data_IF_843361012862
#
_entry.id   IF_843361012862
#
_cell.length_a   1.000
_cell.length_b   1.000
_cell.length_c   1.000
_cell.angle_alpha   90.00
_cell.angle_beta   90.00
_cell.angle_gamma   90.00
#
_symmetry.space_group_name_H-M   'P 1'
#
loop_
_entity.id
_entity.type
_entity.pdbx_description
1 polymer ?
#
# COMPACT_ATOMS: atom_id res chain seq x y z
N UNK A 1 -11.95 -19.72 7.01
CA UNK A 1 -13.00 -19.91 6.24
C UNK A 1 -12.42 -19.17 4.55
N UNK A 2 -12.89 -20.36 3.17
CA UNK A 2 -12.17 -19.67 2.10
C UNK A 2 -12.99 -18.46 1.85
N UNK A 3 -12.37 -17.74 1.32
CA UNK A 3 -12.89 -16.31 0.75
C UNK A 3 -12.19 -15.98 -0.66
N UNK A 4 -12.89 -15.35 -1.93
CA UNK A 4 -12.85 -14.94 -2.84
C UNK A 4 -12.62 -13.45 -3.01
N UNK A 5 -11.30 -13.36 -3.24
CA UNK A 5 -10.60 -11.89 -3.04
C UNK A 5 -10.17 -11.32 -4.61
N UNK A 6 -11.04 -10.69 -5.50
CA UNK A 6 -10.58 -9.52 -6.21
C UNK A 6 -8.97 -8.94 -6.36
N UNK A 7 -8.22 -9.31 -7.24
CA UNK A 7 -6.71 -8.69 -7.11
C UNK A 7 -6.99 -7.87 -8.17
N UNK A 8 -5.70 -6.72 -8.22
CA UNK A 8 -5.72 -6.51 -9.50
C UNK A 8 -3.79 -6.62 -10.04
N UNK A 9 -3.52 -7.01 -10.72
CA UNK A 9 -1.88 -6.99 -11.03
C UNK A 9 -1.35 -5.66 -11.77
N UNK A 10 -0.40 -5.16 -11.40
CA UNK A 10 0.46 -4.05 -11.97
C UNK A 10 1.83 -4.56 -12.79
N UNK A 11 1.92 -5.34 -13.65
CA UNK A 11 2.91 -5.95 -14.37
C UNK A 11 3.88 -4.70 -15.36
N UNK A 12 4.94 -4.03 -14.53
CA UNK A 12 5.10 -2.67 -14.62
C UNK A 12 6.12 -2.96 -15.55
N UNK A 13 6.24 -2.09 -17.21
CA UNK A 13 6.97 -2.17 -18.80
C UNK A 13 8.03 -1.09 -18.39
N UNK A 14 8.56 -0.41 -17.46
CA UNK A 14 9.05 0.85 -17.36
C UNK A 14 9.75 1.01 -15.48
N UNK A 15 11.08 1.61 -15.47
CA UNK A 15 10.77 1.63 -14.00
C UNK A 15 9.99 2.75 -13.32
N UNK A 16 9.63 1.86 -12.13
CA UNK A 16 8.48 2.85 -10.71
C UNK A 16 9.48 3.48 -10.02
N UNK A 17 8.75 5.00 -9.79
CA UNK A 17 9.44 5.95 -8.80
C UNK A 17 8.32 5.49 -7.85
N UNK A 18 8.63 5.34 -6.62
CA UNK A 18 7.66 6.01 -5.39
C UNK A 18 8.13 6.42 -4.61
N UNK A 19 7.97 7.69 -4.39
CA UNK A 19 8.63 8.93 -3.22
C UNK A 19 8.45 8.47 -1.93
N UNK A 20 9.28 7.97 -1.13
CA UNK A 20 9.13 8.09 0.73
C UNK A 20 9.36 9.43 1.27
N UNK A 21 8.54 10.07 1.92
CA UNK A 21 8.90 11.20 2.66
C UNK A 21 10.51 11.31 3.60
N UNK A 22 11.15 11.74 2.72
CA UNK A 22 12.69 12.20 3.14
C UNK A 22 13.60 13.18 2.04
N UNK A 23 14.88 13.17 2.31
CA UNK A 23 15.99 13.73 1.92
C UNK A 23 16.07 13.76 0.71
N UNK A 24 15.30 14.63 -0.66
CA UNK A 24 15.84 13.93 -1.96
C UNK A 24 14.75 12.70 -2.77
N UNK A 25 15.41 12.26 -4.03
CA UNK A 25 14.30 11.39 -4.61
C UNK A 25 15.00 10.09 -5.06
N UNK A 26 15.60 9.96 -3.72
CA UNK A 26 16.67 8.56 -3.62
C UNK A 26 16.36 7.06 -3.00
N UNK A 27 15.24 7.50 -2.09
CA UNK A 27 14.50 6.22 -1.43
C UNK A 27 13.28 5.87 -2.55
N UNK A 28 13.19 4.76 -2.66
CA UNK A 28 12.29 4.10 -3.59
C UNK A 28 11.49 2.77 -2.48
N UNK A 29 10.27 3.04 -2.59
CA UNK A 29 9.40 1.96 -1.68
C UNK A 29 9.35 0.61 -2.79
N UNK A 30 8.75 -0.20 -2.32
CA UNK A 30 8.13 -1.77 -3.09
C UNK A 30 7.07 -2.11 -3.03
N UNK A 31 6.47 -0.91 -1.70
CA UNK A 31 4.96 -0.97 -0.92
C UNK A 31 4.48 0.66 -1.76
N UNK A 32 3.53 0.07 -2.87
CA UNK A 32 2.48 1.25 -3.43
C UNK A 32 1.02 1.18 -3.00
N UNK A 33 1.62 2.60 -1.56
CA UNK A 33 0.69 2.27 -0.32
C UNK A 33 -0.58 2.82 -1.37
N UNK A 34 -1.87 2.27 -0.36
CA UNK A 34 -3.27 2.72 -1.11
C UNK A 34 -3.58 4.24 -0.96
N UNK A 35 -2.88 5.21 -0.35
CA UNK A 35 -3.41 6.51 -0.27
C UNK A 35 -2.79 7.02 -2.09
N UNK A 36 -1.33 6.27 -2.68
CA UNK A 36 -1.23 6.68 -3.64
C UNK A 36 -1.85 6.11 -4.71
N UNK A 37 -2.14 4.68 -4.62
CA UNK A 37 -3.13 3.83 -5.28
C UNK A 37 -4.38 4.53 -5.79
N UNK A 38 -5.21 5.42 -4.75
CA UNK A 38 -6.45 5.90 -4.87
C UNK A 38 -6.51 7.38 -4.96
N UNK A 39 -5.40 7.91 -4.51
CA UNK A 39 -5.09 9.20 -5.62
C UNK A 39 -5.11 9.00 -7.28
N UNK A 40 -4.00 8.06 -7.53
CA UNK A 40 -4.21 8.06 -9.16
C UNK A 40 -5.23 7.59 -9.81
N UNK A 41 -6.40 6.77 -8.77
CA UNK A 41 -7.46 6.42 -9.88
C UNK A 41 -8.36 7.27 -9.86
N UNK A 42 -8.28 8.48 -8.47
CA UNK A 42 -9.20 9.67 -8.59
C UNK A 42 -8.87 10.86 -9.53
N UNK A 43 -7.14 10.88 -9.64
CA UNK A 43 -7.00 11.58 -10.89
C UNK A 43 -7.25 10.77 -11.99
N UNK A 44 -7.12 9.64 -12.62
CA UNK A 44 -7.71 9.10 -13.79
C UNK A 44 -9.25 9.46 -14.31
N UNK A 45 -9.78 9.16 -13.03
CA UNK A 45 -11.39 9.45 -13.35
C UNK A 45 -11.28 10.83 -13.03
N UNK A 46 -11.29 12.04 -13.17
CA UNK A 46 -11.36 13.30 -13.13
C UNK A 46 -10.49 13.76 -14.22
N UNK A 47 -9.42 12.94 -15.23
CA UNK A 47 -9.16 12.99 -16.46
C UNK A 47 -10.77 12.21 -17.50
N UNK A 48 -11.56 11.02 -17.04
CA UNK A 48 -12.33 10.98 -17.72
C UNK A 48 -13.67 11.27 -17.97
N UNK A 49 -13.85 11.32 -16.66
CA UNK A 49 -15.00 12.27 -16.56
C UNK A 49 -15.33 13.82 -16.04
N UNK A 50 -13.91 14.33 -16.19
CA UNK A 50 -14.14 15.66 -15.43
C UNK A 50 -14.14 16.13 -13.92
N UNK A 51 -13.68 17.19 -13.47
CA UNK A 51 -12.86 17.40 -12.38
C UNK A 51 -14.65 17.65 -11.62
N UNK A 52 -15.51 18.19 -11.82
CA UNK A 52 -16.60 18.26 -11.25
C UNK A 52 -17.32 16.83 -10.65
N UNK A 53 -17.19 16.07 -11.73
CA UNK A 53 -17.43 14.42 -11.28
C UNK A 53 -16.98 13.95 -10.35
N UNK A 54 -15.50 13.93 -10.38
CA UNK A 54 -14.94 13.24 -9.32
C UNK A 54 -14.43 14.21 -7.54
N UNK A 55 -15.16 15.61 -7.96
CA UNK A 55 -15.69 16.27 -6.54
C UNK A 55 -16.78 15.50 -5.83
N UNK A 56 -17.96 15.36 -6.91
CA UNK A 56 -18.89 15.29 -6.42
C UNK A 56 -18.81 13.67 -5.68
N UNK A 57 -18.29 12.63 -6.50
CA UNK A 57 -17.99 11.59 -6.39
C UNK A 57 -17.04 11.03 -4.83
N UNK A 58 -16.24 12.29 -4.40
CA UNK A 58 -15.59 11.79 -3.13
C UNK A 58 -16.58 12.07 -2.23
N UNK A 59 -17.80 13.41 -2.51
CA UNK A 59 -18.34 13.59 -1.25
C UNK A 59 -18.89 11.78 -0.98
N UNK A 60 -19.45 11.27 -1.53
CA UNK A 60 -20.20 10.02 -0.98
C UNK A 60 -18.94 8.81 -0.14
N UNK A 61 -17.26 9.33 -0.61
CA UNK A 61 -16.68 8.39 0.48
C UNK A 61 -17.25 9.24 1.46
N UNK A 62 -17.73 10.30 2.24
CA UNK A 62 -17.81 10.86 4.00
C UNK A 62 -19.05 10.38 4.72
N UNK A 63 -19.94 9.21 3.89
CA UNK A 63 -20.57 8.04 4.43
C UNK A 63 -20.23 6.96 4.47
N UNK A 64 -19.70 6.37 3.64
CA UNK A 64 -19.48 5.07 3.23
C UNK A 64 -18.29 5.38 2.02
N UNK A 65 -17.25 4.12 2.22
CA UNK A 65 -16.55 4.00 0.81
C UNK A 65 -17.06 4.08 -0.56
N UNK A 66 -16.81 4.08 -1.44
CA UNK A 66 -17.70 3.64 -2.87
C UNK A 66 -17.00 2.00 -3.32
N UNK A 67 -15.29 2.51 -2.67
CA UNK A 67 -14.78 1.28 -3.17
C UNK A 67 -13.30 1.26 -2.07
N UNK A 68 -12.59 0.30 -1.29
CA UNK A 68 -12.18 -0.29 -0.33
C UNK A 68 -10.56 -0.94 -1.79
N UNK A 69 -9.95 -0.35 -1.21
CA UNK A 69 -8.45 -0.80 -1.71
C UNK A 69 -7.11 -1.31 -0.73
N UNK A 70 -6.37 -2.47 -0.71
CA UNK A 70 -5.41 -2.62 -0.21
C UNK A 70 -4.50 -1.60 -0.58
N UNK A 71 -2.79 -1.46 0.11
CA UNK A 71 -1.58 -1.47 -0.40
C UNK A 71 -1.45 -2.34 -1.75
N UNK A 72 -0.54 -1.98 -2.04
CA UNK A 72 0.49 -2.70 -3.20
C UNK A 72 1.61 -3.50 -2.71
N UNK A 73 1.47 -4.43 -2.89
CA UNK A 73 2.65 -5.90 -2.55
C UNK A 73 3.62 -6.42 -3.82
N UNK A 74 4.38 -6.46 -3.88
CA UNK A 74 5.22 -7.20 -4.97
C UNK A 74 4.80 -8.36 -5.35
N UNK A 75 5.01 -8.86 -6.18
CA UNK A 75 4.93 -10.17 -6.86
C UNK A 75 5.99 -10.61 -7.62
N UNK A 76 6.48 -11.62 -7.93
CA UNK A 76 7.16 -12.79 -8.85
C UNK A 76 7.09 -13.83 -8.91
N UNK A 77 7.55 -14.17 -10.71
CA UNK A 77 6.95 -15.52 -10.83
C UNK A 77 5.89 -15.93 -11.03
N UNK A 78 5.05 -14.48 -10.60
CA UNK A 78 3.22 -14.99 -10.28
C UNK A 78 3.10 -15.43 -9.01
N UNK A 79 3.85 -15.41 -8.06
CA UNK A 79 4.02 -15.80 -6.84
C UNK A 79 4.04 -14.83 -5.76
N UNK A 80 2.30 -14.46 -5.60
CA UNK A 80 2.36 -12.80 -4.52
C UNK A 80 3.24 -13.37 -3.25
N UNK A 81 3.48 -12.02 -2.82
CA UNK A 81 3.95 -11.50 -1.56
C UNK A 81 2.89 -10.73 -0.56
N UNK A 82 2.79 -11.19 0.96
CA UNK A 82 2.07 -10.41 1.43
C UNK A 82 2.74 -9.67 2.70
N UNK A 83 2.36 -8.42 2.73
CA UNK A 83 3.11 -8.21 4.29
C UNK A 83 3.15 -8.87 5.16
N UNK A 84 4.44 -8.78 6.37
CA UNK A 84 3.86 -10.07 7.37
C UNK A 84 3.44 -9.52 8.24
N UNK A 85 2.52 -9.85 9.08
CA UNK A 85 2.13 -9.45 10.47
C UNK A 85 2.87 -9.01 11.47
N UNK A 86 2.19 -8.06 12.02
CA UNK A 86 3.46 -7.68 13.01
C UNK A 86 3.12 -8.52 14.27
N UNK A 87 2.26 -9.53 14.01
CA UNK A 87 2.08 -10.58 15.58
C UNK A 87 3.63 -11.32 15.34
N UNK A 88 3.23 -12.43 16.22
CA UNK A 88 4.63 -13.77 16.61
C UNK A 88 4.02 -14.70 15.68
N UNK A 89 5.12 -15.40 15.02
CA UNK A 89 4.87 -16.50 14.09
C UNK A 89 4.22 -17.70 15.79
N UNK A 90 3.38 -18.46 15.51
CA UNK A 90 3.24 -19.44 16.12
C UNK A 90 4.64 -20.63 15.95
N UNK A 91 5.05 -20.64 16.50
CA UNK A 91 6.72 -21.01 15.77
C UNK A 91 7.22 -22.09 17.97
N UNK A 92 7.79 -23.58 18.08
CA UNK A 92 8.16 -24.29 18.79
C UNK A 92 9.42 -23.12 19.96
N UNK A 93 9.75 -23.39 20.74
CA UNK A 93 10.61 -21.93 21.86
C UNK A 93 11.93 -22.42 21.27
N UNK A 94 12.47 -23.59 20.55
CA UNK A 94 13.49 -24.11 20.74
C UNK A 94 14.21 -23.66 19.30
N UNK A 95 13.39 -23.91 18.16
CA UNK A 95 13.12 -22.98 17.08
C UNK A 95 13.38 -21.17 17.11
N UNK A 96 12.67 -21.10 17.99
CA UNK A 96 11.99 -19.54 18.36
C UNK A 96 13.82 -18.68 18.08
N UNK A 97 14.63 -19.08 19.26
CA UNK A 97 15.94 -19.11 19.43
C UNK A 97 17.07 -18.25 18.25
N UNK A 98 16.79 -19.38 17.23
CA UNK A 98 17.46 -19.65 15.85
C UNK A 98 16.87 -19.05 15.18
N UNK A 99 15.60 -19.00 14.55
CA UNK A 99 15.37 -17.52 13.55
C UNK A 99 14.15 -16.82 13.87
N UNK A 100 14.21 -16.04 14.84
CA UNK A 100 13.55 -15.08 15.74
C UNK A 100 14.47 -13.77 14.95
N UNK A 101 15.58 -13.85 14.74
CA UNK A 101 16.62 -12.42 14.15
C UNK A 101 16.16 -12.65 12.76
N UNK A 102 16.03 -13.85 12.00
CA UNK A 102 15.84 -13.96 10.68
C UNK A 102 14.36 -13.13 10.14
N UNK A 103 13.45 -13.97 11.00
CA UNK A 103 11.85 -13.63 10.62
C UNK A 103 11.84 -11.70 10.71
N UNK A 104 12.49 -11.18 12.26
CA UNK A 104 12.35 -9.61 12.02
C UNK A 104 13.07 -9.14 10.22
N UNK A 105 13.82 -10.01 9.97
CA UNK A 105 14.43 -8.89 8.65
C UNK A 105 13.25 -9.25 7.04
N UNK A 106 12.41 -10.31 7.59
CA UNK A 106 11.67 -10.80 6.00
C UNK A 106 10.44 -9.58 6.33
N UNK A 107 10.31 -9.24 5.30
CA UNK A 107 9.33 -7.81 4.84
C UNK A 107 7.54 -8.56 4.10
N UNK A 108 8.05 -9.80 3.65
CA UNK A 108 6.83 -10.56 3.18
C UNK A 108 6.63 -11.72 3.45
N UNK A 109 5.78 -12.51 3.12
CA UNK A 109 5.44 -13.98 2.92
C UNK A 109 4.29 -14.02 1.63
N UNK A 110 5.15 -15.62 1.14
CA UNK A 110 4.37 -16.13 0.41
C UNK A 110 3.08 -16.00 0.76
N UNK A 111 1.74 -16.69 -0.16
CA UNK A 111 0.67 -16.74 0.27
C UNK A 111 0.46 -18.45 1.22
N UNK A 112 1.05 -19.05 0.99
CA UNK A 112 1.34 -20.37 1.99
C UNK A 112 1.48 -20.09 3.11
N UNK A 113 2.61 -19.09 3.33
CA UNK A 113 3.38 -19.00 5.01
C UNK A 113 2.16 -17.74 5.19
N UNK A 114 1.47 -16.68 4.47
CA UNK A 114 0.87 -15.85 5.31
C UNK A 114 -0.05 -17.00 5.30
N UNK A 115 -1.20 -17.23 4.94
CA UNK A 115 -2.31 -17.95 5.60
C UNK A 115 -1.76 -19.59 6.62
N UNK A 116 -0.99 -19.52 6.80
CA UNK A 116 -0.64 -20.15 7.93
C UNK A 116 -0.30 -19.37 9.11
N UNK A 117 0.61 -18.31 9.00
CA UNK A 117 0.72 -17.16 10.33
C UNK A 117 -0.70 -16.60 10.49
N UNK A 118 -1.56 -16.19 9.80
CA UNK A 118 -2.78 -15.31 9.63
C UNK A 118 -3.64 -16.57 11.06
N UNK A 119 -3.45 -17.62 10.88
CA UNK A 119 -4.43 -18.70 11.11
C UNK A 119 -3.63 -19.22 12.66
N UNK A 120 -2.50 -18.76 13.09
CA UNK A 120 -1.78 -19.14 14.24
C UNK A 120 -1.39 -21.02 13.67
N UNK A 121 -1.02 -21.37 12.60
CA UNK A 121 -0.44 -23.23 12.50
C UNK A 121 0.56 -22.73 12.88
N UNK A 122 0.95 -23.72 13.67
CA UNK A 122 2.97 -23.59 14.03
C UNK A 122 3.11 -23.94 12.53
N UNK A 123 4.43 -23.08 12.52
CA UNK A 123 5.50 -23.43 11.53
C UNK A 123 6.92 -24.35 11.92
N UNK A 124 7.04 -25.51 10.95
CA UNK A 124 7.80 -26.52 11.09
C UNK A 124 9.54 -25.39 10.57
N UNK A 125 10.31 -26.00 10.96
CA UNK A 125 12.21 -25.96 10.83
C UNK A 125 11.80 -25.59 9.24
N UNK A 126 11.58 -26.42 8.65
CA UNK A 126 11.49 -26.11 7.12
C UNK A 126 10.75 -24.99 6.53
N UNK A 127 9.42 -24.52 7.34
CA UNK A 127 8.82 -23.93 6.81
C UNK A 127 9.74 -22.42 7.60
N UNK A 128 10.20 -22.52 8.26
CA UNK A 128 11.26 -21.08 8.34
C UNK A 128 12.07 -20.76 7.64
N UNK A 129 13.00 -22.18 7.04
CA UNK A 129 14.33 -22.07 6.20
C UNK A 129 13.88 -21.67 4.79
N UNK A 130 12.31 -21.81 4.73
CA UNK A 130 12.15 -21.46 3.00
C UNK A 130 11.63 -20.29 3.57
N UNK A 131 10.89 -19.31 4.50
CA UNK A 131 10.92 -17.94 4.38
C UNK A 131 11.88 -17.01 4.89
N UNK A 132 12.85 -17.37 5.28
CA UNK A 132 14.10 -16.80 5.90
C UNK A 132 15.39 -16.83 4.64
N UNK A 133 15.34 -18.31 3.49
CA UNK A 133 16.44 -18.14 2.70
C UNK A 133 15.51 -17.60 1.37
N UNK A 134 14.45 -16.96 1.53
CA UNK A 134 13.49 -16.53 0.14
C UNK A 134 14.01 -14.84 0.21
N UNK A 135 15.26 -14.70 -0.64
CA UNK A 135 15.72 -13.54 -0.82
C UNK A 135 14.64 -12.48 -1.36
N UNK A 136 13.82 -13.11 -1.91
CA UNK A 136 12.62 -11.95 -2.42
C UNK A 136 11.99 -11.50 -1.11
N UNK A 137 11.42 -12.27 -0.25
CA UNK A 137 10.83 -11.58 1.04
C UNK A 137 11.52 -10.94 1.87
N UNK A 138 12.81 -10.35 1.36
CA UNK A 138 13.54 -9.28 2.17
C UNK A 138 13.86 -7.80 1.03
N UNK A 139 13.32 -6.88 2.04
CA UNK A 139 13.81 -5.26 0.99
C UNK A 139 14.84 -5.34 0.66
N UNK A 140 15.72 -5.36 -0.43
CA UNK A 140 16.77 -5.05 -0.97
C UNK A 140 17.05 -4.14 -2.40
N UNK A 141 17.83 -3.76 -2.46
CA UNK A 141 18.21 -2.35 -3.92
C UNK A 141 18.03 -4.25 -4.78
N UNK A 142 18.65 -4.72 -5.00
CA UNK A 142 18.48 -6.24 -5.76
C UNK A 142 17.57 -7.36 -5.04
N UNK A 143 16.98 -7.28 -5.19
CA UNK A 143 15.45 -8.41 -4.66
C UNK A 143 15.08 -9.49 -5.53
N UNK A 144 14.37 -10.20 -5.18
CA UNK A 144 13.97 -11.31 -6.10
C UNK A 144 13.19 -10.40 -7.22
N UNK A 145 12.53 -9.06 -6.74
CA UNK A 145 11.14 -9.20 -7.75
C UNK A 145 12.03 -8.20 -8.97
N UNK A 146 13.14 -7.49 -8.59
CA UNK A 146 14.06 -6.30 -9.16
C UNK A 146 15.42 -5.94 -9.16
N UNK A 147 15.66 -5.22 -9.66
CA UNK A 147 16.29 -4.15 -9.04
C UNK A 147 16.52 -2.54 -9.53
N UNK A 148 16.54 -2.25 -8.05
CA UNK A 148 17.05 -0.53 -7.95
C UNK A 148 18.13 -0.36 -8.39
N UNK A 149 17.68 1.08 -8.92
CA UNK A 149 18.67 2.18 -9.64
C UNK A 149 18.82 3.46 -9.52
N UNK A 150 19.78 3.85 -9.02
CA UNK A 150 20.10 5.35 -8.43
C UNK A 150 20.61 6.06 -9.32
N UNK A 151 20.07 6.98 -10.31
CA UNK A 151 20.06 7.59 -11.51
C UNK A 151 20.66 8.58 -10.88
N UNK A 152 22.04 9.22 -11.28
CA UNK A 152 22.35 10.56 -11.29
C UNK A 152 21.96 11.47 -11.92
N UNK A 153 21.13 12.83 -11.52
CA UNK A 153 20.17 13.77 -12.72
C UNK A 153 21.21 15.18 -12.14
N UNK A 154 20.93 16.39 -13.07
CA UNK A 154 21.49 17.53 -12.64
C UNK A 154 20.01 18.58 -13.37
N UNK A 155 19.96 19.36 -12.09
CA UNK A 155 19.09 20.84 -12.50
C UNK A 155 20.34 21.86 -12.56
N UNK A 156 20.05 22.46 -13.89
CA UNK A 156 20.73 23.49 -14.57
C UNK A 156 19.45 24.48 -14.62
N UNK A 157 20.55 26.08 -13.80
CA UNK A 157 19.57 27.02 -13.80
C UNK A 157 19.79 27.90 -14.80
N UNK A 158 18.80 28.36 -16.01
CA UNK A 158 18.27 28.77 -16.76
C UNK A 158 19.05 30.49 -16.76
N UNK A 159 19.11 31.12 -15.77
CA UNK A 159 19.29 32.01 -15.78
C UNK A 159 20.93 32.28 -15.49
N UNK A 160 21.36 31.42 -14.35
CA UNK A 160 23.12 31.71 -14.09
C UNK A 160 23.88 30.61 -14.25
N UNK A 161 22.96 29.27 -15.13
CA UNK A 161 23.46 28.09 -15.86
C UNK A 161 24.25 27.26 -14.53
N UNK A 162 24.14 27.69 -13.03
CA UNK A 162 24.62 26.88 -11.72
C UNK A 162 23.30 25.45 -12.35
N UNK A 163 24.63 24.39 -11.71
CA UNK A 163 24.44 22.86 -11.63
C UNK A 163 24.04 22.49 -10.28
N UNK A 164 23.37 22.10 -10.02
CA UNK A 164 23.14 21.27 -8.30
C UNK A 164 23.09 19.77 -9.28
N UNK A 165 23.83 19.03 -8.40
CA UNK A 165 23.29 17.41 -8.74
C UNK A 165 22.36 16.32 -8.15
N UNK A 166 21.76 15.72 -8.02
CA UNK A 166 20.68 15.18 -7.58
C UNK A 166 20.13 13.63 -7.84
N UNK A 167 19.85 12.98 -7.09
CA UNK A 167 19.71 11.51 -7.62
C UNK A 167 18.53 10.96 -7.64
N UNK A 168 18.15 10.05 -8.32
CA UNK A 168 16.46 9.33 -8.69
C UNK A 168 16.77 8.19 -8.27
N UNK A 169 16.40 7.68 -7.32
CA UNK A 169 16.08 6.43 -7.00
C UNK A 169 14.61 5.67 -7.45
N UNK A 170 14.78 4.71 -8.16
CA UNK A 170 13.85 3.83 -9.07
C UNK A 170 13.67 2.07 -8.92
N UNK A 171 13.12 1.34 -9.34
CA UNK A 171 13.34 0.39 -9.61
C UNK A 171 12.33 -0.42 -11.01
N UNK A 172 13.41 -1.32 -11.22
CA UNK A 172 12.62 -1.93 -12.64
C UNK A 172 12.82 -3.52 -12.58
N UNK A 173 10.95 -3.86 -12.40
CA UNK A 173 10.81 -5.29 -11.96
C UNK A 173 11.54 -6.24 -13.08
N UNK A 174 11.59 -6.85 -12.81
CA UNK A 174 12.16 -8.61 -13.96
C UNK A 174 10.45 -8.77 -14.48
N UNK A 175 10.85 -9.37 -15.70
CA UNK A 175 10.12 -10.52 -16.26
C UNK A 175 8.92 -11.02 -15.04
N UNK A 176 7.45 -10.76 -15.35
CA UNK A 176 7.02 -11.71 -14.60
C UNK A 176 6.58 -11.08 -13.23
N UNK A 177 7.07 -10.24 -13.09
CA UNK A 177 6.83 -9.31 -11.69
C UNK A 177 6.28 -8.19 -11.53
N UNK A 178 5.47 -7.87 -11.06
CA UNK A 178 5.12 -6.14 -10.27
C UNK A 178 4.44 -6.44 -8.83
N UNK A 179 3.60 -5.21 -9.21
CA UNK A 179 2.84 -4.92 -7.86
C UNK A 179 1.50 -5.38 -7.90
N UNK A 180 0.66 -5.93 -6.93
CA UNK A 180 -0.76 -6.30 -7.06
C UNK A 180 -1.16 -5.97 -5.52
N UNK A 181 -2.27 -5.25 -5.81
CA UNK A 181 -3.30 -5.17 -4.59
C UNK A 181 -4.80 -5.72 -4.32
N UNK A 182 -5.63 -5.44 -3.94
CA UNK A 182 -6.77 -5.78 -3.81
C UNK A 182 -7.69 -4.65 -3.90
N UNK A 183 -9.42 -5.37 -5.11
CA UNK A 183 -10.25 -3.88 -4.93
C UNK A 183 -11.33 -4.47 -5.07
N UNK A 184 -11.95 -4.01 -3.82
CA UNK A 184 -13.62 -4.07 -3.77
C UNK A 184 -14.31 -3.25 -3.97
N UNK A 185 -15.19 -2.59 -4.56
CA UNK A 185 -16.35 -2.05 -5.06
C UNK A 185 -17.63 -2.44 -4.75
N UNK A 186 -18.23 -0.94 -4.43
CA UNK A 186 -19.69 -1.45 -3.97
C UNK A 186 -20.77 -2.02 -5.26
N UNK A 187 -20.20 -1.88 -5.77
CA UNK A 187 -21.09 -2.40 -7.44
C UNK A 187 -20.54 -2.62 -8.48
N UNK A 188 -20.94 -3.49 -9.52
CA UNK A 188 -20.12 -3.73 -11.08
C UNK A 188 -19.90 -2.48 -11.27
N UNK A 189 -20.82 -1.53 -11.51
CA UNK A 189 -20.47 -0.08 -11.94
C UNK A 189 -19.46 0.51 -11.87
N UNK A 190 -19.21 0.79 -10.33
CA UNK A 190 -17.95 1.51 -9.90
C UNK A 190 -16.70 0.28 -10.03
N UNK A 191 -16.86 -0.76 -10.23
CA UNK A 191 -15.91 -1.32 -10.54
C UNK A 191 -15.13 -0.85 -12.09
N UNK A 192 -16.10 -1.13 -12.87
CA UNK A 192 -15.90 -0.78 -14.29
C UNK A 192 -14.90 0.28 -14.40
N UNK A 193 -15.95 1.56 -13.77
CA UNK A 193 -15.23 2.81 -13.71
C UNK A 193 -14.20 2.36 -13.28
N UNK A 194 -13.36 2.51 -12.22
CA UNK A 194 -12.02 1.97 -11.50
C UNK A 194 -11.39 1.21 -12.21
N UNK A 195 -11.50 0.34 -12.74
CA UNK A 195 -11.02 -0.48 -14.14
C UNK A 195 -10.34 0.64 -15.15
N UNK A 196 -11.59 1.00 -15.54
CA UNK A 196 -11.25 1.90 -16.66
C UNK A 196 -10.25 3.18 -16.59
N UNK A 197 -10.11 3.83 -15.64
CA UNK A 197 -9.04 4.53 -14.61
C UNK A 197 -7.83 3.70 -14.93
N UNK A 198 -7.81 2.70 -13.51
CA UNK A 198 -6.70 2.11 -13.93
C UNK A 198 -5.87 1.94 -15.45
N UNK A 199 -6.79 1.59 -16.37
CA UNK A 199 -6.34 1.32 -17.92
C UNK A 199 -5.85 2.40 -18.27
N UNK A 200 -6.83 3.48 -17.84
CA UNK A 200 -5.64 4.98 -18.81
C UNK A 200 -4.62 4.76 -17.73
N UNK A 201 -4.39 4.50 -16.40
CA UNK A 201 -3.02 4.96 -15.57
C UNK A 201 -1.81 3.69 -16.47
N UNK A 202 -2.30 2.63 -16.70
CA UNK A 202 -1.40 2.02 -17.89
C UNK A 202 -0.79 2.73 -18.57
N UNK A 203 -0.75 3.34 -19.32
CA UNK A 203 -0.75 4.39 -20.28
C UNK A 203 0.35 5.78 -19.59
N UNK A 204 -0.19 6.35 -18.49
CA UNK A 204 -0.25 7.86 -18.34
C UNK A 204 0.65 7.46 -16.69
N UNK A 205 1.18 6.35 -16.44
CA UNK A 205 1.81 5.80 -15.04
C UNK A 205 1.11 6.12 -14.14
N UNK A 206 1.64 5.13 -13.12
CA UNK A 206 0.96 5.61 -11.88
C UNK A 206 3.05 6.24 -11.27
N UNK A 207 2.87 6.67 -9.66
CA UNK A 207 3.72 7.46 -8.73
C UNK A 207 4.57 8.42 -9.55
N UNK A 208 5.62 8.95 -9.06
CA UNK A 208 6.99 9.92 -9.60
C UNK A 208 6.94 10.04 -11.04
N UNK A 209 8.00 10.93 -11.67
CA UNK A 209 8.56 10.84 -13.26
C UNK A 209 7.78 10.10 -14.04
N UNK A 210 6.19 10.42 -13.88
CA UNK A 210 5.45 9.70 -15.20
C UNK A 210 5.86 10.41 -16.25
N UNK A 211 6.05 11.54 -16.92
CA UNK A 211 6.40 12.85 -17.81
C UNK A 211 7.92 12.09 -18.79
N UNK A 212 8.55 10.92 -18.13
CA UNK A 212 9.77 10.79 -18.39
C UNK A 212 9.63 9.30 -19.07
N UNK A 213 8.43 8.76 -18.62
CA UNK A 213 7.57 7.40 -18.87
C UNK A 213 7.87 6.12 -18.02
N UNK A 214 7.91 6.93 -16.52
CA UNK A 214 7.86 5.78 -15.49
C UNK A 214 6.36 5.88 -14.81
N UNK A 215 6.49 4.45 -14.53
CA UNK A 215 5.50 3.73 -13.61
C UNK A 215 4.33 3.66 -14.77
N UNK A 216 4.52 2.95 -16.02
CA UNK A 216 3.92 2.19 -17.00
C UNK A 216 3.61 1.22 -17.07
N UNK A 217 2.73 -0.04 -17.00
CA UNK A 217 2.74 -1.00 -16.64
C UNK A 217 1.28 -1.98 -17.46
N UNK A 218 1.20 -3.50 -17.42
CA UNK A 218 0.56 -3.98 -17.98
C UNK A 218 -0.79 -4.72 -16.73
N UNK A 219 -2.27 -4.28 -17.19
CA UNK A 219 -3.09 -4.05 -16.37
C UNK A 219 -3.81 -5.94 -16.24
N UNK A 220 -3.52 -6.28 -15.00
CA UNK A 220 -3.98 -7.99 -15.06
C UNK A 220 -4.94 -8.15 -14.20
N UNK A 221 -6.27 -8.88 -14.10
CA UNK A 221 -7.40 -8.59 -13.29
C UNK A 221 -6.89 -10.64 -12.94
N UNK A 222 -7.48 -10.57 -11.70
CA UNK A 222 -7.47 -12.28 -11.31
C UNK A 222 -8.45 -12.28 -9.73
N UNK A 223 -9.00 -13.33 -9.72
CA UNK A 223 -9.54 -13.56 -8.30
C UNK A 223 -8.39 -15.12 -7.72
N UNK A 224 -8.32 -14.43 -6.76
CA UNK A 224 -7.38 -15.02 -5.73
C UNK A 224 -8.46 -16.21 -4.45
N UNK A 225 -8.13 -17.16 -3.82
CA UNK A 225 -8.51 -18.05 -2.75
C UNK A 225 -7.75 -17.42 -2.07
N UNK A 226 -8.46 -16.99 -0.54
CA UNK A 226 -7.74 -16.77 0.57
C UNK A 226 -8.31 -17.34 1.76
N UNK A 227 -7.39 -18.85 2.53
CA UNK A 227 -7.73 -19.60 3.85
C UNK A 227 -7.56 -18.70 5.11
N UNK A 228 -8.66 -17.53 5.19
CA UNK A 228 -8.59 -16.55 6.62
C UNK A 228 -9.62 -17.06 7.86
N UNK A 229 -8.91 -17.09 8.83
CA UNK A 229 -9.30 -17.80 10.15
C UNK A 229 -10.55 -17.04 10.52
N UNK A 230 -11.34 -18.15 11.49
CA UNK A 230 -12.38 -16.88 12.09
C UNK A 230 -11.88 -16.20 13.44
N UNK A 231 -11.95 -15.40 12.95
CA UNK A 231 -11.28 -14.45 14.39
C UNK A 231 -12.06 -12.74 14.34
N UNK A 232 -12.71 -12.20 15.54
CA UNK A 232 -12.61 -10.68 15.71
C UNK A 232 -10.94 -9.95 15.16
N UNK A 233 -10.31 -10.47 15.57
CA UNK A 233 -9.19 -9.74 15.74
C UNK A 233 -8.99 -9.19 13.94
N UNK A 234 -7.91 -7.89 13.18
CA UNK A 234 -7.75 -7.49 11.62
C UNK A 234 -6.42 -7.35 12.06
N UNK A 235 -6.08 -7.71 10.81
CA UNK A 235 -4.87 -7.42 9.94
C UNK A 235 -4.95 -6.34 8.80
N UNK A 236 -3.94 -5.22 8.79
CA UNK A 236 -4.50 -4.43 7.41
C UNK A 236 -3.34 -4.76 6.68
N UNK A 237 -4.17 -4.76 5.24
CA UNK A 237 -2.95 -4.35 4.21
C UNK A 237 -3.32 -3.29 3.46
N UNK A 238 -3.92 -2.15 4.17
CA UNK A 238 -3.33 -1.00 3.99
C UNK A 238 -2.95 0.10 4.77
N UNK A 239 -3.09 1.30 4.38
CA UNK A 239 -2.46 2.50 5.12
C UNK A 239 -3.89 2.81 5.92
N UNK A 240 -3.88 2.94 7.27
CA UNK A 240 -5.26 3.32 8.08
C UNK A 240 -5.03 4.49 8.55
N UNK A 241 -6.21 5.33 8.57
CA UNK A 241 -6.00 6.59 9.50
C UNK A 241 -7.18 6.64 10.10
N UNK A 242 -6.96 6.56 11.66
CA UNK A 242 -8.30 6.41 12.64
C UNK A 242 -9.87 7.72 12.28
N UNK A 243 -10.35 6.91 12.55
CA UNK A 243 -11.65 7.96 12.84
C UNK A 243 -11.57 8.43 14.37
N UNK A 244 -11.15 9.99 14.04
CA UNK A 244 -11.52 10.60 15.87
C UNK A 244 -12.77 11.78 15.82
N UNK A 245 -13.77 10.88 15.82
CA UNK A 245 -15.34 11.28 15.40
C UNK A 245 -15.58 11.69 17.04
N UNK A 246 -16.18 12.49 17.13
CA UNK A 246 -16.96 12.38 18.75
C UNK A 246 -18.19 11.56 19.12
N UNK A 247 -18.66 11.18 17.94
CA UNK A 247 -19.36 9.91 18.31
C UNK A 247 -18.78 8.45 18.62
N UNK A 248 -19.40 8.08 19.77
CA UNK A 248 -18.20 6.63 20.31
C UNK A 248 -18.79 5.64 19.50
N UNK A 249 -19.73 5.61 18.84
CA UNK A 249 -20.05 4.12 17.52
C UNK A 249 -18.63 4.42 16.49
N UNK A 250 -18.44 5.49 16.54
CA UNK A 250 -17.78 5.64 15.17
C UNK A 250 -16.33 6.25 15.85
N UNK A 251 -15.82 6.28 17.16
CA UNK A 251 -14.71 6.53 17.69
C UNK A 251 -13.31 5.30 17.52
N UNK A 252 -12.28 5.78 16.89
CA UNK A 252 -11.46 4.22 16.76
C UNK A 252 -9.92 4.34 17.58
N UNK A 253 -10.13 5.45 18.28
CA UNK A 253 -9.11 5.67 19.74
C UNK A 253 -9.01 4.40 20.16
N UNK A 254 -10.09 3.57 20.69
CA UNK A 254 -9.90 2.63 21.22
C UNK A 254 -9.06 1.05 20.90
N UNK A 255 -9.30 1.38 19.34
CA UNK A 255 -7.99 0.30 18.58
C UNK A 255 -6.97 0.19 19.57
N UNK A 256 -6.06 1.54 19.88
CA UNK A 256 -4.57 1.57 20.34
C UNK A 256 -4.67 1.19 21.77
N UNK A 257 -5.47 1.13 22.48
CA UNK A 257 -6.01 0.46 23.83
C UNK A 257 -5.62 -0.70 24.05
N UNK A 258 -6.27 -1.54 22.79
CA UNK A 258 -6.61 -2.86 23.03
C UNK A 258 -5.34 -3.85 23.58
N UNK A 259 -4.89 -4.78 24.24
CA UNK A 259 -4.21 -5.51 24.66
C UNK A 259 -3.07 -6.63 23.83
N UNK A 260 -3.34 -6.94 22.76
CA UNK A 260 -3.43 -7.42 21.17
C UNK A 260 -2.94 -6.71 20.41
N UNK A 261 -3.05 -5.01 20.20
CA UNK A 261 -2.93 -4.11 19.32
C UNK A 261 -1.58 -3.83 18.82
N UNK A 262 -1.02 -4.23 17.84
CA UNK A 262 0.38 -4.59 17.09
C UNK A 262 0.56 -3.01 16.05
N UNK A 263 0.99 -2.17 16.42
CA UNK A 263 1.27 -0.91 15.11
C UNK A 263 2.16 -0.38 14.80
N UNK A 264 2.27 -0.05 13.89
CA UNK A 264 4.14 1.11 13.32
C UNK A 264 3.62 1.94 12.12
N UNK A 265 4.25 3.07 12.33
CA UNK A 265 3.46 4.13 11.49
C UNK A 265 4.34 4.13 10.11
N UNK A 266 3.81 5.13 9.35
CA UNK A 266 4.00 5.43 7.82
C UNK A 266 3.82 6.62 7.96
N UNK A 267 4.68 7.83 7.48
CA UNK A 267 5.05 9.26 7.30
C UNK A 267 4.31 9.60 5.63
N UNK A 268 2.92 10.18 5.96
CA UNK A 268 2.64 10.59 4.52
C UNK A 268 2.66 11.45 3.91
N UNK A 269 2.16 12.49 2.92
CA UNK A 269 2.53 13.90 2.76
C UNK A 269 3.18 14.09 1.07
N UNK A 270 4.02 15.20 1.16
CA UNK A 270 4.48 15.19 -0.21
C UNK A 270 3.26 16.19 -1.06
N UNK A 271 3.39 16.44 -2.35
CA UNK A 271 2.69 16.97 -3.71
C UNK A 271 1.75 16.33 -4.14
N UNK A 272 0.71 16.85 -4.13
CA UNK A 272 -1.10 17.10 -5.11
C UNK A 272 -0.26 17.70 -6.43
N UNK A 273 -0.90 16.78 -7.27
CA UNK A 273 -1.28 17.55 -8.55
C UNK A 273 -2.25 16.99 -9.52
N UNK A 274 -3.27 17.50 -8.92
CA UNK A 274 -4.58 17.12 -9.71
C UNK A 274 -4.75 17.41 -11.04
N UNK A 275 -5.56 16.44 -11.84
CA UNK A 275 -5.55 16.51 -12.66
C UNK A 275 -6.64 17.79 -13.06
N UNK A 276 -5.49 19.03 -14.65
CA UNK A 276 -6.48 19.78 -14.67
C UNK A 276 -5.95 21.21 -13.69
N UNK A 277 -4.88 21.41 -12.58
CA UNK A 277 -4.58 22.03 -12.20
C UNK A 277 -3.29 22.52 -12.82
N UNK A 278 -2.48 23.75 -13.10
CA UNK A 278 -1.37 24.16 -13.65
C UNK A 278 0.01 23.88 -12.70
N UNK A 279 -0.93 23.81 -11.52
CA UNK A 279 0.42 24.32 -10.31
C UNK A 279 0.09 23.08 -8.93
N UNK A 280 1.03 22.31 -8.59
CA UNK A 280 0.70 21.46 -7.58
C UNK A 280 0.55 22.04 -6.13
N UNK A 281 -0.21 21.63 -5.22
CA UNK A 281 -0.11 22.00 -3.72
C UNK A 281 0.68 20.93 -2.86
N UNK A 282 1.02 21.35 -1.33
CA UNK A 282 2.05 20.80 -0.77
C UNK A 282 0.57 19.85 -0.02
N UNK A 283 0.78 18.55 0.42
CA UNK A 283 -0.05 18.36 1.23
C UNK A 283 0.40 18.02 2.67
N UNK A 284 -0.77 17.96 3.95
CA UNK A 284 -0.08 17.98 5.50
C UNK A 284 0.67 16.79 5.39
N UNK A 285 1.97 16.69 5.67
CA UNK A 285 2.19 15.34 7.11
C UNK A 285 1.58 14.62 8.01
N UNK A 286 0.98 13.65 7.32
CA UNK A 286 0.24 12.83 8.66
C UNK A 286 0.84 11.32 8.82
N UNK A 287 0.92 11.39 10.06
CA UNK A 287 1.48 9.55 10.58
C UNK A 287 0.24 8.82 9.86
N UNK A 288 0.03 7.65 9.23
CA UNK A 288 -0.81 6.55 8.92
C UNK A 288 0.24 5.35 9.60
N UNK A 289 -0.86 4.74 10.05
CA UNK A 289 -1.09 3.29 10.34
C UNK A 289 -0.46 2.61 9.26
N UNK A 290 0.59 1.30 9.53
CA UNK A 290 1.13 0.99 8.48
C UNK A 290 0.56 0.12 7.80
N UNK A 291 0.96 -0.56 6.85
CA UNK A 291 0.41 -2.24 6.94
C UNK A 291 0.90 -2.57 7.35
N UNK A 292 0.42 -4.69 7.98
CA UNK A 292 1.15 -5.45 8.80
C UNK A 292 0.41 -5.22 9.95
N UNK A 293 -0.37 -3.86 10.70
CA UNK A 293 -0.72 -3.58 11.71
C UNK A 293 -1.80 -4.76 12.26
N UNK A 294 -2.10 -4.75 13.68
CA UNK A 294 -3.22 -5.99 13.91
C UNK A 294 -3.80 -5.16 15.00
N UNK A 295 -5.39 -5.16 15.13
CA UNK A 295 -6.28 -4.51 15.84
C UNK A 295 -7.22 -6.07 16.84
N UNK A 296 -7.57 -5.80 17.44
CA UNK A 296 -8.53 -6.87 18.13
C UNK A 296 -9.89 -6.20 17.56
N UNK A 297 -10.23 -5.40 16.99
CA UNK A 297 -11.42 -5.13 16.24
C UNK A 297 -11.40 -4.42 15.29
N UNK A 298 -12.28 -4.52 14.29
CA UNK A 298 -12.03 -4.10 12.78
C UNK A 298 -11.96 -2.52 12.49
N UNK A 299 -10.68 -2.12 11.87
CA UNK A 299 -10.49 -0.66 11.63
C UNK A 299 -11.27 -0.43 10.24
N UNK A 300 -11.96 0.45 10.11
CA UNK A 300 -12.94 1.53 9.29
C UNK A 300 -12.13 2.32 8.60
N UNK A 301 -11.51 3.25 8.68
CA UNK A 301 -10.75 4.28 8.53
C UNK A 301 -11.75 5.60 7.65
N UNK A 302 -10.56 7.22 7.49
CA UNK A 302 -11.51 7.51 6.85
C UNK A 302 -10.69 8.46 5.88
N UNK A 303 -11.79 8.88 5.43
CA UNK A 303 -11.04 10.13 3.95
C UNK A 303 -11.01 11.33 4.84
N UNK A 304 -9.71 11.85 4.51
CA UNK A 304 -9.29 12.89 4.88
C UNK A 304 -9.48 14.27 3.88
N UNK A 305 -9.69 15.08 4.29
CA UNK A 305 -10.13 16.43 3.30
C UNK A 305 -9.05 17.55 4.12
N UNK A 306 -8.61 18.03 3.24
CA UNK A 306 -7.05 19.27 3.99
C UNK A 306 -7.84 20.28 2.75
N UNK A 307 -8.03 21.80 2.72
CA UNK A 307 -7.82 22.89 1.81
C UNK A 307 -6.14 22.44 0.89
N UNK A 308 -6.64 23.34 0.04
CA UNK A 308 -5.81 23.36 -1.14
C UNK A 308 -5.29 25.05 -1.50
N UNK A 309 -4.19 25.25 -1.82
CA UNK A 309 -3.96 26.73 -2.31
C UNK A 309 -4.42 26.91 -3.89
N UNK A 310 -4.63 25.69 -4.28
CA UNK A 310 -4.81 25.69 -6.04
C UNK A 310 -6.12 26.16 -6.30
N UNK A 311 -6.19 27.19 -7.88
CA UNK A 311 -7.21 27.65 -8.39
C UNK A 311 -8.32 26.55 -8.58
N UNK A 312 -9.61 26.74 -8.19
CA UNK A 312 -10.38 26.08 -8.31
C UNK A 312 -10.74 24.46 -7.76
N UNK A 313 -9.79 24.46 -7.41
CA UNK A 313 -9.53 23.06 -6.55
C UNK A 313 -9.61 23.58 -4.75
N UNK A 314 -10.92 22.90 -4.24
CA UNK A 314 -10.79 23.66 -2.82
C UNK A 314 -10.29 22.87 -1.85
N UNK A 315 -10.41 21.55 -2.29
CA UNK A 315 -9.58 20.55 -1.59
C UNK A 315 -8.57 18.96 -2.18
N UNK A 316 -7.65 18.81 -1.37
CA UNK A 316 -6.96 17.59 -1.20
C UNK A 316 -7.36 16.60 -0.42
N UNK A 317 -6.61 15.03 -1.01
CA UNK A 317 -7.29 14.09 0.34
C UNK A 317 -6.15 13.16 0.57
N UNK A 318 -6.50 12.71 1.84
CA UNK A 318 -5.92 11.34 1.99
C UNK A 318 -6.85 9.84 2.46
N UNK A 319 -6.50 8.82 1.52
CA UNK A 319 -7.20 8.02 1.92
C UNK A 319 -6.78 7.27 2.84
N UNK A 320 -7.46 6.42 4.34
CA UNK A 320 -6.80 6.27 5.27
C UNK A 320 -7.87 5.25 5.41
N UNK A 321 -8.97 4.89 4.63
CA UNK A 321 -9.96 3.85 4.97
C UNK A 321 -9.04 2.78 5.17
N UNK A 322 -9.05 1.88 5.97
CA UNK A 322 -8.49 0.61 6.21
C UNK A 322 -9.38 -0.59 5.46
N UNK A 323 -7.99 -2.02 4.16
CA UNK A 323 -8.57 -2.60 4.06
C UNK A 323 -7.77 -3.29 5.21
N UNK A 324 -8.82 -4.89 5.45
CA UNK A 324 -8.41 -5.53 6.49
C UNK A 324 -8.72 -6.71 6.56
N UNK A 325 -8.15 -7.72 7.06
CA UNK A 325 -8.53 -9.36 7.15
C UNK A 325 -8.62 -9.84 8.17
N UNK A 326 -9.29 -11.03 8.46
CA UNK A 326 -9.14 -11.29 10.26
C UNK A 326 -7.87 -12.09 9.96
N UNK A 327 -7.29 -12.03 11.62
CA UNK A 327 -6.31 -12.70 11.90
C UNK A 327 -6.47 -13.39 13.60
N UNK A 328 -6.08 -14.52 13.44
CA UNK A 328 -5.72 -15.53 14.59
C UNK A 328 -4.58 -14.85 15.70
N UNK A 329 -5.27 -14.09 17.04
CA UNK A 329 -3.89 -14.15 17.74
C UNK A 329 -4.36 -14.48 19.04
N UNK A 330 -3.10 -15.08 19.98
CA UNK A 330 -3.75 -15.49 21.08
C UNK A 330 -2.85 -14.41 21.96
N UNK A 331 -3.44 -14.18 23.16
CA UNK A 331 -2.95 -13.35 23.96
C UNK A 331 -1.99 -13.59 24.61
N UNK A 332 -0.90 -12.59 24.88
CA UNK A 332 0.49 -13.22 25.65
C UNK A 332 -0.27 -13.69 26.96
N UNK A 333 -0.10 -14.65 27.27
CA UNK A 333 -0.31 -15.46 28.45
C UNK A 333 1.24 -15.91 28.63
N UNK A 334 2.14 -16.22 27.58
CA UNK A 334 3.70 -16.27 28.21
C UNK A 334 4.36 -14.74 27.74
N UNK A 335 4.35 -14.13 29.37
CA UNK A 335 5.40 -13.54 29.88
C UNK A 335 6.05 -13.91 30.48
#
# INVERSE_FOLDING_TARGET
>A
MPENVKIVKLNFTSPLHIGEIGIGLEESSLVLHSDTIFNAICNALAKLYGRKWVTDFLKNFETEPLFRISSGFPFADKILYFPKPMSRANIDEDLLQDYSKKLKKTSYLTKDFFEKWIAEKELSENDLKEITENEAAKECEDSGFGTGLLLPKVSISRDSAESSIYFLGSFCFKKDSGIWFILECANKELENRVLSALRLLQHDGIGGKRTWGYGNFSLEEEEIHLELPDSDAHLLLSLFYPNDSEDPTTDEKQLFSDKNARWGFSLRGGYAYPYGSGNSSQKAQRLFIKEGSIFEKKPEGKLIKDDSDLEEIKNIYHYGFAYSIPISISGDEKA
#
